data_IF_592080611032
#
_entry.id   IF_592080611032
#
_cell.length_a   1.000
_cell.length_b   1.000
_cell.length_c   1.000
_cell.angle_alpha   90.00
_cell.angle_beta   90.00
_cell.angle_gamma   90.00
#
_symmetry.space_group_name_H-M   'P 1'
#
loop_
_entity.id
_entity.type
_entity.pdbx_description
1 polymer ?
#
# COMPACT_ATOMS: atom_id res chain seq x y z
N UNK A 1 -12.63 -14.63 -3.00
CA UNK A 1 -12.60 -14.38 -1.38
C UNK A 1 -11.69 -13.23 -1.40
N UNK A 2 -12.28 -12.13 -0.05
CA UNK A 2 -11.42 -10.82 0.44
C UNK A 2 -10.04 -11.39 0.35
N UNK A 3 -9.27 -10.42 0.32
CA UNK A 3 -7.82 -10.77 0.94
C UNK A 3 -7.78 -10.27 2.63
N UNK A 4 -8.70 -10.29 2.96
CA UNK A 4 -8.61 -9.83 4.35
C UNK A 4 -9.81 -10.41 5.27
N UNK A 5 -9.71 -10.51 6.76
CA UNK A 5 -10.87 -11.70 7.08
C UNK A 5 -11.51 -10.37 7.51
N UNK A 6 -12.75 -10.12 7.42
CA UNK A 6 -13.83 -8.94 7.60
C UNK A 6 -14.30 -8.90 9.18
N UNK A 7 -13.75 -9.94 10.18
CA UNK A 7 -13.70 -9.94 11.45
C UNK A 7 -12.58 -9.01 12.03
N UNK A 8 -11.57 -9.04 11.45
CA UNK A 8 -10.48 -8.50 12.19
C UNK A 8 -10.63 -7.01 12.37
N UNK A 9 -10.28 -6.02 13.09
CA UNK A 9 -10.32 -5.01 13.63
C UNK A 9 -8.95 -4.17 12.18
N UNK A 10 -8.92 -3.02 11.99
CA UNK A 10 -8.13 -2.51 10.55
C UNK A 10 -8.39 -1.29 11.35
N UNK A 11 -7.23 -0.41 11.02
CA UNK A 11 -7.00 1.00 11.26
C UNK A 11 -5.74 1.53 10.44
N UNK A 12 -5.86 2.60 10.21
CA UNK A 12 -4.82 3.50 9.25
C UNK A 12 -3.60 4.46 10.24
N UNK A 13 -2.68 4.55 9.96
CA UNK A 13 -1.56 5.29 10.80
C UNK A 13 -2.05 6.66 10.29
N UNK A 14 -1.96 6.87 12.07
CA UNK A 14 -2.93 8.75 11.88
C UNK A 14 -1.62 9.51 11.64
N UNK A 15 -0.57 9.65 11.33
CA UNK A 15 0.49 10.69 11.24
C UNK A 15 0.98 10.34 9.81
N UNK A 16 0.23 9.24 8.50
CA UNK A 16 0.37 9.66 7.29
C UNK A 16 -0.46 10.67 6.47
N UNK A 17 0.22 11.53 5.93
CA UNK A 17 -0.21 12.39 4.87
C UNK A 17 0.54 12.58 3.52
N UNK A 18 -0.18 12.56 2.66
CA UNK A 18 0.27 13.06 1.29
C UNK A 18 1.40 13.22 0.68
N UNK A 19 2.17 14.05 1.59
CA UNK A 19 3.21 14.98 1.66
C UNK A 19 4.16 13.92 1.80
N UNK A 20 4.31 12.98 3.26
CA UNK A 20 5.12 12.05 3.38
C UNK A 20 5.23 10.52 2.43
N UNK A 21 3.91 10.57 1.75
CA UNK A 21 3.98 9.12 0.80
C UNK A 21 4.25 9.89 -0.68
N UNK A 22 4.06 11.01 -0.92
CA UNK A 22 4.50 11.43 -2.16
C UNK A 22 5.91 11.37 -3.06
N UNK A 23 6.04 11.73 -4.20
CA UNK A 23 7.32 10.51 -4.86
C UNK A 23 7.03 9.15 -5.78
N UNK A 24 8.30 9.03 -5.45
CA UNK A 24 8.27 7.40 -6.61
C UNK A 24 8.43 6.25 -5.54
N UNK A 25 7.71 5.19 -5.99
CA UNK A 25 7.89 3.86 -4.91
C UNK A 25 8.12 2.77 -6.06
N UNK A 26 8.49 1.59 -5.28
CA UNK A 26 8.58 0.04 -6.33
C UNK A 26 7.60 -0.97 -4.93
N UNK A 27 6.33 -1.26 -5.78
CA UNK A 27 5.31 -2.84 -5.19
C UNK A 27 6.58 -3.53 -5.24
N UNK A 28 6.48 -4.41 -3.94
CA UNK A 28 7.84 -5.45 -3.54
C UNK A 28 6.98 -6.12 -2.94
N UNK A 29 5.92 -6.54 -2.41
CA UNK A 29 4.68 -7.12 -2.38
C UNK A 29 3.44 -7.00 -2.69
N UNK A 30 2.50 -7.59 -3.43
CA UNK A 30 1.24 -7.41 -3.74
C UNK A 30 0.26 -8.41 -4.32
N UNK A 31 -1.38 -8.00 -3.70
CA UNK A 31 -2.32 -8.83 -4.32
C UNK A 31 -2.97 -7.60 -4.79
N UNK A 32 -3.37 -7.80 -6.10
CA UNK A 32 -3.65 -6.49 -7.22
C UNK A 32 -3.61 -5.11 -7.38
N UNK A 33 -1.60 -5.53 -7.13
CA UNK A 33 -0.65 -4.51 -7.93
C UNK A 33 0.19 -5.30 -7.87
N UNK A 34 1.22 -5.86 -9.23
CA UNK A 34 1.58 -6.90 -9.19
C UNK A 34 3.17 -6.18 -8.85
N UNK A 35 3.87 -7.31 -8.30
CA UNK A 35 5.55 -7.14 -8.10
C UNK A 35 6.22 -6.14 -9.02
N UNK A 36 6.81 -5.18 -8.64
CA UNK A 36 7.34 -4.44 -9.84
C UNK A 36 7.04 -3.46 -9.97
N UNK A 37 5.66 -3.06 -9.96
CA UNK A 37 4.95 -2.04 -10.46
C UNK A 37 5.57 -0.68 -9.74
N UNK A 38 5.80 0.23 -10.99
CA UNK A 38 6.23 1.42 -10.15
C UNK A 38 5.32 2.27 -9.72
N UNK A 39 4.90 2.72 -8.87
CA UNK A 39 4.40 4.01 -7.99
C UNK A 39 4.34 5.15 -8.23
N UNK A 40 3.80 6.44 -8.53
CA UNK A 40 4.32 7.49 -8.03
C UNK A 40 3.22 8.16 -7.53
N UNK A 41 3.34 8.76 -6.43
CA UNK A 41 1.84 10.03 -5.75
C UNK A 41 2.62 10.89 -5.90
N UNK A 42 1.56 11.64 -6.46
CA UNK A 42 1.38 13.06 -6.24
C UNK A 42 0.33 13.43 -5.44
N UNK A 43 -0.01 14.83 -5.31
CA UNK A 43 -1.12 15.54 -4.39
C UNK A 43 -2.48 15.03 -4.19
N UNK A 44 -3.03 14.93 -5.25
CA UNK A 44 -4.27 14.14 -5.70
C UNK A 44 -4.48 13.16 -6.63
N UNK A 45 -2.80 12.49 -6.97
CA UNK A 45 -3.44 11.23 -7.97
C UNK A 45 -1.94 10.40 -7.58
N UNK A 46 -2.14 8.95 -7.89
CA UNK A 46 -1.50 7.89 -7.67
C UNK A 46 -1.32 7.75 -9.03
N UNK A 47 -0.01 7.50 -9.93
CA UNK A 47 0.05 6.64 -10.69
C UNK A 47 0.67 5.81 -11.14
N UNK A 48 0.21 4.08 -11.54
CA UNK A 48 1.18 2.86 -10.97
C UNK A 48 1.13 2.35 -12.66
N UNK A 49 2.59 2.38 -12.70
CA UNK A 49 3.00 1.65 -13.90
C UNK A 49 3.68 0.24 -14.04
N UNK A 50 3.26 -0.27 -14.68
CA UNK A 50 3.59 -1.99 -15.05
C UNK A 50 4.14 -1.94 -16.62
N UNK A 51 5.02 -3.18 -17.00
CA UNK A 51 5.26 -3.19 -18.56
C UNK A 51 4.39 -3.18 -19.74
N UNK A 52 3.05 -3.61 -19.48
CA UNK A 52 1.96 -3.25 -20.19
C UNK A 52 0.58 -2.02 -20.09
N UNK A 53 1.43 -1.26 -18.67
CA UNK A 53 -0.14 -0.13 -18.91
C UNK A 53 0.17 0.30 -17.70
N UNK A 54 0.13 1.85 -18.13
CA UNK A 54 0.16 2.91 -17.32
C UNK A 54 -1.07 3.22 -16.79
N UNK A 55 -1.58 3.81 -15.71
CA UNK A 55 -2.96 3.96 -14.48
C UNK A 55 -2.74 5.05 -13.87
N UNK A 56 -3.64 6.23 -14.30
CA UNK A 56 -3.69 7.38 -13.49
C UNK A 56 -4.97 7.21 -12.82
N UNK A 57 -4.67 6.96 -11.24
CA UNK A 57 -6.28 7.35 -10.63
C UNK A 57 -6.44 8.33 -9.42
N UNK A 58 -7.20 8.91 -9.66
CA UNK A 58 -7.27 10.17 -8.86
C UNK A 58 -8.15 9.66 -7.35
N UNK A 59 -7.35 10.63 -6.25
CA UNK A 59 -7.84 10.32 -4.89
C UNK A 59 -8.08 11.75 -4.27
N UNK A 60 -8.52 11.17 -2.91
CA UNK A 60 -8.98 12.48 -1.97
C UNK A 60 -8.23 11.91 -1.14
N UNK A 61 -7.65 12.87 -0.48
CA UNK A 61 -6.86 12.55 1.01
C UNK A 61 -8.07 12.89 2.25
N UNK A 62 -8.44 11.75 3.23
CA UNK A 62 -9.48 11.59 4.33
C UNK A 62 -9.11 12.16 5.46
N UNK A 63 -7.43 12.34 4.96
CA UNK A 63 -6.33 12.31 7.02
C UNK A 63 -6.50 11.09 7.47
N UNK A 64 -5.78 11.04 8.38
CA UNK A 64 -4.98 9.40 8.73
C UNK A 64 -4.37 8.69 7.98
N UNK A 65 -3.73 8.73 7.25
CA UNK A 65 -2.92 7.87 5.82
C UNK A 65 -4.60 6.91 5.43
N UNK A 66 -5.58 8.07 4.85
CA UNK A 66 -6.87 7.10 4.28
C UNK A 66 -7.44 8.38 3.22
N UNK A 67 -7.29 7.27 2.20
CA UNK A 67 -7.47 7.94 1.00
C UNK A 67 -8.99 7.15 0.28
N UNK A 68 -9.65 8.06 -0.79
CA UNK A 68 -10.78 7.61 -1.29
C UNK A 68 -10.25 7.65 -2.93
N UNK A 69 -10.79 6.43 -3.76
CA UNK A 69 -10.29 6.25 -5.20
C UNK A 69 -11.79 5.91 -5.60
N UNK A 70 -11.44 6.11 -6.93
CA UNK A 70 -12.74 5.52 -8.29
C UNK A 70 -12.75 4.08 -7.77
N UNK A 71 -11.38 2.83 -7.53
CA UNK A 71 -10.98 1.77 -7.00
C UNK A 71 -11.75 1.45 -5.63
N UNK A 72 -12.06 2.96 -4.60
CA UNK A 72 -11.93 1.99 -3.73
C UNK A 72 -11.42 2.53 -2.42
N UNK A 73 -11.73 2.43 -1.55
CA UNK A 73 -10.79 3.04 -0.06
C UNK A 73 -9.44 2.46 -0.10
N UNK A 74 -8.26 3.83 -0.23
CA UNK A 74 -6.86 3.03 0.30
C UNK A 74 -6.40 3.53 1.78
N UNK A 75 -5.90 3.03 2.49
CA UNK A 75 -5.80 2.47 3.84
C UNK A 75 -4.33 2.56 3.93
N UNK A 76 -3.17 3.49 4.38
CA UNK A 76 -1.79 3.06 4.96
C UNK A 76 -2.01 2.35 5.97
N UNK A 77 -1.98 1.17 6.23
CA UNK A 77 -1.41 0.47 7.28
C UNK A 77 -0.31 1.12 8.37
N UNK A 78 0.52 0.98 7.42
CA UNK A 78 2.09 1.19 7.96
C UNK A 78 2.72 1.91 6.93
N UNK A 79 3.82 2.72 7.71
CA UNK A 79 4.71 3.75 7.25
C UNK A 79 6.17 3.66 8.05
N UNK A 80 7.29 3.84 7.39
CA UNK A 80 8.24 3.67 8.33
C UNK A 80 8.79 4.95 8.50
N UNK A 81 9.46 5.16 9.67
CA UNK A 81 9.67 6.81 10.20
C UNK A 81 10.62 7.69 9.00
N UNK A 82 11.09 6.82 8.50
CA UNK A 82 11.98 7.51 7.03
C UNK A 82 10.95 7.43 5.76
N UNK A 83 9.86 7.33 5.90
CA UNK A 83 8.66 7.30 4.87
C UNK A 83 9.64 6.85 3.62
N UNK A 84 10.31 5.66 3.97
CA UNK A 84 10.88 4.07 2.77
C UNK A 84 10.26 3.03 2.23
N UNK A 85 9.31 2.82 3.54
CA UNK A 85 8.77 1.56 3.56
C UNK A 85 7.26 1.81 3.53
N UNK A 86 5.97 1.29 2.87
CA UNK A 86 4.86 0.95 3.40
C UNK A 86 3.86 -0.03 2.96
N UNK A 87 2.82 -0.04 4.12
CA UNK A 87 1.78 -1.17 3.64
C UNK A 87 0.46 -0.39 3.39
N UNK A 88 0.56 -1.07 2.51
CA UNK A 88 -1.49 -0.41 1.81
C UNK A 88 -2.11 -1.24 1.61
N UNK A 89 -3.57 -0.98 1.86
CA UNK A 89 -4.75 -1.88 1.43
C UNK A 89 -5.91 -1.05 1.44
N UNK A 90 -6.71 -2.34 0.88
CA UNK A 90 -8.53 -1.50 0.75
C UNK A 90 -8.71 -2.70 2.11
N UNK A 91 -9.48 -1.70 3.35
CA UNK A 91 -10.10 -1.99 4.24
C UNK A 91 -11.14 -3.69 4.19
N UNK A 92 -11.78 -3.21 2.70
CA UNK A 92 -12.51 -4.53 2.29
C UNK A 92 -11.90 -5.99 2.06
N UNK A 93 -10.57 -5.68 1.47
CA UNK A 93 -9.39 -6.70 1.07
C UNK A 93 -9.62 -6.76 -0.17
N UNK A 94 -9.98 -6.04 -1.09
CA UNK A 94 -9.61 -6.03 -2.21
C UNK A 94 -8.55 -5.92 -3.22
N UNK A 95 -7.24 -5.17 -2.17
CA UNK A 95 -6.28 -4.91 -2.77
C UNK A 95 -5.58 -4.42 -1.51
N UNK A 96 -3.97 -5.09 -1.46
CA UNK A 96 -3.25 -5.12 -0.21
C UNK A 96 -2.03 -5.26 -1.28
N UNK A 97 -0.65 -4.31 -0.78
CA UNK A 97 0.46 -4.49 -1.47
C UNK A 97 1.66 -3.57 0.11
N UNK A 98 2.63 -4.09 -0.11
CA UNK A 98 3.97 -3.15 0.63
C UNK A 98 4.64 -2.87 -0.67
N UNK A 99 5.12 -1.66 -0.59
CA UNK A 99 5.88 -0.76 -1.47
C UNK A 99 6.89 -0.13 -0.89
N UNK A 100 8.45 0.00 -1.23
CA UNK A 100 9.65 0.51 -1.09
C UNK A 100 10.42 1.70 -1.94
N UNK A 101 10.88 2.49 -1.52
CA UNK A 101 11.62 3.56 -2.38
C UNK A 101 12.46 3.36 -3.41
N UNK A 102 12.75 2.10 -2.84
CA UNK A 102 13.68 0.81 -4.17
C UNK A 102 13.39 -0.29 -3.83
N UNK A 103 13.68 -0.90 -5.00
CA UNK A 103 13.27 -2.16 -4.94
C UNK A 103 14.77 -2.91 -4.11
N UNK A 104 16.02 -2.49 -3.64
CA UNK A 104 16.86 -3.20 -2.36
C UNK A 104 15.84 -2.66 -0.97
N UNK A 105 14.76 -3.35 -1.13
CA UNK A 105 14.32 -2.96 0.56
C UNK A 105 15.03 -3.78 1.73
N UNK A 106 14.54 -3.32 2.79
CA UNK A 106 15.28 -3.75 3.89
C UNK A 106 14.66 -4.96 4.54
N UNK A 107 14.70 -6.08 5.02
CA UNK A 107 14.47 -7.04 5.14
C UNK A 107 13.82 -7.00 6.27
N UNK A 108 13.86 -6.19 7.43
CA UNK A 108 13.48 -5.80 8.56
C UNK A 108 12.22 -5.13 9.01
N UNK A 109 12.23 -4.16 7.34
CA UNK A 109 11.10 -3.52 6.92
C UNK A 109 9.41 -3.97 6.54
N UNK A 110 10.20 -5.10 5.87
CA UNK A 110 9.56 -5.69 4.90
C UNK A 110 8.89 -6.77 5.59
N UNK A 111 9.44 -7.46 6.56
CA UNK A 111 9.29 -8.14 7.75
C UNK A 111 7.74 -7.10 9.16
N UNK A 112 8.48 -6.07 8.96
CA UNK A 112 7.48 -4.97 10.51
C UNK A 112 6.50 -5.14 9.46
N UNK A 113 6.06 -4.45 7.98
CA UNK A 113 4.56 -4.39 7.13
C UNK A 113 3.85 -5.48 6.82
N UNK A 114 4.77 -6.76 6.87
CA UNK A 114 3.83 -7.59 6.68
C UNK A 114 3.22 -8.16 8.34
N UNK A 115 3.85 -8.06 9.14
CA UNK A 115 3.65 -8.29 10.64
C UNK A 115 2.17 -7.38 11.19
N UNK A 116 1.98 -5.81 10.32
CA UNK A 116 1.40 -5.26 10.61
C UNK A 116 0.16 -5.48 9.69
N UNK A 117 -0.03 -6.25 8.82
CA UNK A 117 -0.78 -6.67 7.68
C UNK A 117 -1.71 -7.81 8.12
N UNK A 118 -0.90 -8.65 8.70
CA UNK A 118 -0.88 -9.91 8.98
C UNK A 118 -2.31 -9.71 10.69
N UNK A 119 -1.67 -8.32 11.37
CA UNK A 119 -2.63 -8.17 12.49
C UNK A 119 -4.03 -7.60 12.04
N UNK A 120 -3.92 -6.97 11.01
CA UNK A 120 -5.07 -6.61 10.21
C UNK A 120 -6.22 -7.44 9.51
N UNK A 121 -5.43 -8.76 9.69
CA UNK A 121 -5.70 -9.86 9.20
C UNK A 121 -5.95 -9.94 7.32
N UNK A 122 -4.89 -9.38 6.75
CA UNK A 122 -4.54 -9.49 5.91
C UNK A 122 -4.13 -11.13 5.26
N UNK A 123 -4.52 -11.94 4.30
CA UNK A 123 -4.16 -13.16 3.73
C UNK A 123 -2.75 -12.97 2.98
N UNK A 124 -1.38 -12.65 3.71
CA UNK A 124 -0.27 -12.99 2.98
C UNK A 124 0.36 -13.94 2.39
N UNK A 125 -0.51 -15.01 2.39
CA UNK A 125 0.19 -16.33 1.48
C UNK A 125 -0.37 -16.37 0.12
N UNK A 126 -1.06 -14.76 0.08
CA UNK A 126 -1.88 -14.67 -1.15
C UNK A 126 -0.99 -13.36 -2.06
N UNK A 127 0.13 -12.95 -1.11
CA UNK A 127 1.01 -11.63 -1.90
C UNK A 127 2.04 -12.32 -2.79
N UNK A 128 2.23 -12.14 -4.06
CA UNK A 128 3.05 -12.12 -4.48
C UNK A 128 4.58 -11.70 -4.29
N UNK A 129 5.57 -12.13 -4.48
CA UNK A 129 6.89 -11.40 -3.74
C UNK A 129 8.21 -11.09 -4.77
N UNK A 130 8.56 -10.45 -4.97
CA UNK A 130 9.97 -10.42 -5.95
C UNK A 130 10.55 -11.56 -5.95
#
# INVERSE_FOLDING_TARGET
MPLRNPSTLVASQVDVTTARLSGDWVVVQGAGLPVGTQVRIASDQMRTMTPTQTLVTSFVARGQGRYETEDGPLWVHWLDGGNRTAAIGDPAGNRVWIMDRTSASSPDRIQAAREILDWYGYDLTRLDRQ
#
